data_IF_759747719554
#
_entry.id   IF_759747719554
#
_cell.length_a   1.000
_cell.length_b   1.000
_cell.length_c   1.000
_cell.angle_alpha   90.00
_cell.angle_beta   90.00
_cell.angle_gamma   90.00
#
_symmetry.space_group_name_H-M   'P 1'
#
loop_
_entity.id
_entity.type
_entity.pdbx_description
1 polymer ?
#
# COMPACT_ATOMS: atom_id res chain seq x y z
N UNK A 1 6.68 19.86 9.78
CA UNK A 1 5.85 19.01 9.82
C UNK A 1 6.93 17.31 9.69
N UNK A 2 6.33 16.49 10.42
CA UNK A 2 7.25 15.48 10.20
C UNK A 2 7.15 14.55 9.02
N UNK A 3 7.46 14.58 8.17
CA UNK A 3 6.80 13.91 6.74
C UNK A 3 6.96 12.12 7.52
N UNK A 4 6.04 11.88 7.64
CA UNK A 4 5.90 10.15 8.17
C UNK A 4 5.24 9.26 6.83
N UNK A 5 6.06 8.27 6.96
CA UNK A 5 6.23 7.11 6.01
C UNK A 5 5.61 5.96 6.31
N UNK A 6 4.67 5.57 5.16
CA UNK A 6 4.18 3.93 5.15
C UNK A 6 5.12 3.24 4.40
N UNK A 7 5.58 1.98 5.11
CA UNK A 7 6.39 1.32 4.80
C UNK A 7 5.65 -0.05 4.79
N UNK A 8 6.12 -1.14 3.78
CA UNK A 8 5.61 -2.33 3.66
C UNK A 8 6.98 -3.58 3.20
N UNK A 9 7.08 -4.62 3.66
CA UNK A 9 8.25 -5.39 3.23
C UNK A 9 7.96 -6.59 2.89
N UNK A 10 7.90 -7.15 1.81
CA UNK A 10 7.42 -8.41 1.45
C UNK A 10 8.67 -8.96 1.76
N UNK A 11 8.00 -10.77 2.11
CA UNK A 11 8.95 -12.12 2.64
C UNK A 11 9.98 -12.34 1.77
N UNK A 12 11.19 -13.00 2.24
CA UNK A 12 11.63 -13.96 0.98
C UNK A 12 13.01 -12.91 0.87
N UNK A 13 13.96 -13.31 0.01
CA UNK A 13 15.12 -13.12 -0.13
C UNK A 13 15.47 -11.44 -0.38
N UNK A 14 16.66 -11.21 0.54
CA UNK A 14 16.76 -9.51 0.71
C UNK A 14 17.18 -8.91 -0.65
N UNK A 15 18.12 -10.28 -1.32
CA UNK A 15 18.98 -9.66 -2.49
C UNK A 15 18.54 -10.15 -3.77
N UNK A 16 16.77 -10.13 -3.66
CA UNK A 16 15.98 -9.96 -4.63
C UNK A 16 15.13 -9.25 -4.78
N UNK A 17 14.69 -8.25 -5.73
CA UNK A 17 13.52 -7.62 -5.88
C UNK A 17 12.14 -7.73 -6.28
N UNK A 18 11.00 -7.04 -5.96
CA UNK A 18 9.66 -7.19 -5.98
C UNK A 18 9.74 -7.54 -7.90
N UNK A 19 8.80 -8.10 -7.85
CA UNK A 19 8.50 -8.80 -9.65
C UNK A 19 7.71 -7.60 -10.29
N UNK A 20 8.35 -6.05 -9.87
CA UNK A 20 7.36 -5.28 -10.95
C UNK A 20 7.82 -3.98 -11.38
N UNK A 21 7.58 -3.44 -12.40
CA UNK A 21 8.42 -2.11 -13.25
C UNK A 21 9.25 -1.16 -11.69
N UNK A 22 10.51 -1.06 -12.58
CA UNK A 22 11.35 -0.09 -11.57
C UNK A 22 10.21 1.15 -11.32
N UNK A 23 10.09 1.68 -9.73
CA UNK A 23 9.35 2.97 -8.83
C UNK A 23 10.12 3.34 -7.77
N UNK A 24 10.20 4.79 -8.14
CA UNK A 24 10.82 5.51 -6.79
C UNK A 24 9.88 5.20 -5.89
N UNK A 25 9.24 4.33 -5.56
CA UNK A 25 7.97 3.69 -4.13
C UNK A 25 8.44 2.76 -3.49
N UNK A 26 9.63 1.91 -4.55
CA UNK A 26 10.27 0.55 -3.96
C UNK A 26 11.83 0.52 -4.01
N UNK A 27 12.47 -0.24 -3.38
CA UNK A 27 13.89 -0.72 -3.15
C UNK A 27 13.85 -1.74 -2.92
N UNK A 28 14.36 -2.87 -3.72
CA UNK A 28 14.78 -4.44 -3.89
C UNK A 28 13.32 -4.89 -3.19
N UNK A 29 12.74 -5.31 -1.85
CA UNK A 29 11.17 -6.04 -1.50
C UNK A 29 10.85 -5.20 -0.56
N UNK A 30 11.16 -3.63 -0.05
CA UNK A 30 11.03 -2.75 0.39
C UNK A 30 9.59 -1.68 -0.38
N UNK A 31 8.70 -1.18 0.26
CA UNK A 31 7.74 -0.08 -0.58
C UNK A 31 7.96 1.00 0.38
N UNK A 32 8.04 2.40 0.10
CA UNK A 32 8.28 3.02 0.67
C UNK A 32 7.45 4.43 0.34
N UNK A 33 6.11 4.81 1.15
CA UNK A 33 4.89 5.10 0.81
C UNK A 33 5.00 6.93 1.89
N UNK A 34 4.86 8.44 0.77
CA UNK A 34 4.21 9.06 1.88
C UNK A 34 3.11 9.31 2.58
N UNK A 35 2.56 9.09 4.07
CA UNK A 35 1.80 8.84 4.75
C UNK A 35 1.01 9.60 4.26
N UNK A 36 0.83 10.79 4.29
CA UNK A 36 -0.58 11.36 3.91
C UNK A 36 -1.21 11.50 2.14
N UNK A 37 -0.24 10.42 1.26
CA UNK A 37 -0.70 10.20 0.39
C UNK A 37 -1.27 8.84 0.26
N UNK A 38 -0.82 8.05 1.15
CA UNK A 38 -1.25 6.68 0.98
C UNK A 38 -2.92 6.86 2.12
N UNK A 39 -2.78 7.74 3.16
CA UNK A 39 -4.10 7.97 3.66
C UNK A 39 -5.16 8.49 2.87
N UNK A 40 -4.90 9.47 2.06
CA UNK A 40 -5.68 10.28 0.55
C UNK A 40 -5.86 8.83 -0.51
N UNK A 41 -4.98 7.85 -0.99
CA UNK A 41 -6.02 6.25 -1.65
C UNK A 41 -6.49 5.63 -0.56
N UNK A 42 -6.16 5.82 0.42
CA UNK A 42 -7.47 4.91 1.45
C UNK A 42 -8.74 5.79 1.59
N UNK A 43 -8.82 6.86 1.62
CA UNK A 43 -9.95 7.51 1.32
C UNK A 43 -11.14 7.75 0.48
N UNK A 44 -10.20 7.45 -0.72
CA UNK A 44 -10.78 7.55 -1.87
C UNK A 44 -11.42 6.12 -2.09
N UNK A 45 -10.70 5.37 -1.51
CA UNK A 45 -10.77 3.59 -2.11
C UNK A 45 -12.23 3.17 -0.72
N UNK A 46 -12.75 4.15 0.37
CA UNK A 46 -13.38 3.80 0.75
C UNK A 46 -14.76 3.97 0.26
N UNK A 47 -14.49 5.44 -0.77
CA UNK A 47 -15.83 5.40 -1.48
C UNK A 47 -16.55 4.73 -2.25
N UNK A 48 -15.17 3.62 -2.80
CA UNK A 48 -15.66 2.37 -4.08
C UNK A 48 -15.81 0.94 -2.89
N UNK A 49 -15.42 0.89 -2.04
CA UNK A 49 -15.90 -0.04 -1.06
C UNK A 49 -15.23 0.31 0.71
N UNK A 50 -15.76 0.53 1.41
CA UNK A 50 -15.54 0.72 2.78
C UNK A 50 -15.14 -0.30 3.70
N UNK A 51 -15.47 -1.87 3.39
CA UNK A 51 -15.37 -2.98 3.82
C UNK A 51 -13.57 -2.98 3.79
N UNK A 52 -13.31 -3.24 2.32
CA UNK A 52 -12.55 -3.79 1.76
C UNK A 52 -11.27 -2.51 1.85
N UNK A 53 -11.91 -1.33 2.00
CA UNK A 53 -10.67 -0.39 2.70
C UNK A 53 -10.20 -0.10 3.79
N UNK A 54 -11.40 -0.40 4.84
CA UNK A 54 -10.84 -0.78 5.77
C UNK A 54 -9.83 -1.72 6.44
N UNK A 55 -10.07 -3.06 5.33
CA UNK A 55 -9.55 -4.06 5.88
C UNK A 55 -7.77 -3.92 5.09
N UNK A 56 -7.84 -3.01 3.79
CA UNK A 56 -6.33 -2.71 3.40
C UNK A 56 -5.67 -1.60 4.54
N UNK A 57 -6.49 -0.73 5.06
CA UNK A 57 -6.25 0.23 5.99
C UNK A 57 -5.12 -0.85 7.26
N UNK A 58 -6.10 -1.57 8.12
CA UNK A 58 -6.07 -2.28 8.93
C UNK A 58 -4.79 -3.16 8.70
N UNK A 59 -4.30 -4.13 7.37
CA UNK A 59 -3.62 -4.24 6.81
C UNK A 59 -2.28 -3.37 6.52
N UNK A 60 -2.59 -2.70 6.70
CA UNK A 60 -1.10 -1.30 6.54
C UNK A 60 -0.78 -0.96 7.64
N UNK A 61 -0.79 -1.83 8.75
CA UNK A 61 0.18 -1.52 10.10
C UNK A 61 -0.08 -2.71 10.57
N UNK A 62 1.28 -3.08 11.12
CA UNK A 62 0.69 -4.45 12.38
C UNK A 62 0.14 -4.00 13.37
N UNK A 63 -0.92 -4.80 13.62
CA UNK A 63 -2.22 -4.63 14.22
C UNK A 63 -2.02 -4.90 16.11
N UNK A 64 -0.76 -5.65 16.26
CA UNK A 64 -0.18 -6.27 17.54
C UNK A 64 0.61 -5.08 17.83
N UNK A 65 0.14 -4.20 19.28
CA UNK A 65 1.37 -3.25 19.74
C UNK A 65 2.05 -3.70 20.43
N UNK A 66 2.48 -5.20 20.69
CA UNK A 66 3.27 -6.30 21.36
C UNK A 66 4.33 -6.85 20.29
N UNK A 67 3.55 -6.75 19.18
CA UNK A 67 4.51 -7.00 17.99
C UNK A 67 5.79 -6.30 17.56
N UNK A 68 7.00 -6.26 18.50
CA UNK A 68 8.14 -5.43 18.18
C UNK A 68 8.72 -5.48 16.74
N UNK A 69 8.11 -6.50 15.55
CA UNK A 69 8.87 -6.57 14.44
C UNK A 69 7.89 -6.20 13.27
N UNK A 70 6.60 -5.85 13.55
CA UNK A 70 5.95 -5.15 12.76
C UNK A 70 5.32 -6.40 11.64
N UNK A 71 5.13 -7.32 12.26
CA UNK A 71 4.29 -8.34 11.10
C UNK A 71 3.63 -7.91 10.68
N UNK A 72 2.38 -8.62 9.79
CA UNK A 72 1.00 -8.86 9.37
C UNK A 72 0.67 -10.17 9.15
N UNK A 73 -0.16 -10.79 9.94
CA UNK A 73 -0.57 -12.41 9.62
C UNK A 73 -1.74 -11.75 9.29
N UNK A 74 -2.56 -12.66 8.17
CA UNK A 74 -3.52 -12.64 7.24
C UNK A 74 -4.19 -14.22 6.82
N UNK A 75 -5.13 -13.88 6.74
CA UNK A 75 -5.54 -15.42 6.52
C UNK A 75 -5.61 -15.43 4.55
N UNK A 76 -5.15 -16.37 3.89
CA UNK A 76 -4.31 -15.95 2.38
C UNK A 76 -6.26 -16.25 1.42
N UNK A 77 -7.80 -16.08 1.68
CA UNK A 77 -8.60 -16.02 0.97
C UNK A 77 -8.46 -14.14 1.49
N UNK A 78 -8.58 -13.47 2.77
CA UNK A 78 -8.49 -12.85 2.65
C UNK A 78 -7.98 -11.55 1.68
N UNK A 79 -6.41 -11.95 1.97
CA UNK A 79 -5.48 -11.01 1.06
C UNK A 79 -5.46 -11.31 -0.34
N UNK A 80 -6.01 -12.30 -0.87
CA UNK A 80 -6.63 -12.57 -2.38
C UNK A 80 -7.85 -11.43 -2.59
N UNK A 81 -8.65 -11.66 -1.96
CA UNK A 81 -9.66 -10.67 -2.27
C UNK A 81 -9.10 -9.27 -2.13
N UNK A 82 -8.12 -8.70 -1.31
CA UNK A 82 -7.65 -7.76 -0.84
C UNK A 82 -6.87 -7.36 -2.33
N UNK A 83 -6.02 -8.00 -3.32
CA UNK A 83 -5.20 -7.69 -4.21
C UNK A 83 -6.11 -7.82 -5.23
N UNK A 84 -7.33 -8.16 -5.43
CA UNK A 84 -7.86 -8.32 -6.32
C UNK A 84 -9.06 -6.21 -5.95
N UNK A 85 -9.44 -5.99 -5.12
CA UNK A 85 -9.80 -4.83 -4.52
C UNK A 85 -8.82 -3.54 -5.05
N UNK A 86 -7.39 -4.16 -4.62
CA UNK A 86 -6.66 -3.06 -4.83
C UNK A 86 -6.59 -2.65 -6.36
N UNK A 87 -6.59 -4.04 -7.27
CA UNK A 87 -6.80 -3.73 -9.02
C UNK A 87 -7.71 -2.68 -9.29
N UNK A 88 -8.86 -3.72 -8.46
CA UNK A 88 -9.75 -2.75 -9.25
C UNK A 88 -10.02 -1.01 -8.68
N UNK A 89 -9.16 -0.66 -7.37
CA UNK A 89 -9.03 0.29 -6.94
C UNK A 89 -8.09 1.39 -8.04
N UNK A 90 -6.51 0.51 -8.62
CA UNK A 90 -5.99 0.83 -9.20
C UNK A 90 -6.75 1.36 -10.98
N UNK A 91 -7.63 1.06 -11.11
CA UNK A 91 -8.72 1.37 -12.57
C UNK A 91 -9.69 2.19 -11.98
N UNK A 92 -10.04 2.31 -11.08
CA UNK A 92 -11.09 3.31 -10.53
C UNK A 92 -9.82 5.04 -10.76
N UNK A 93 -9.19 4.58 -10.35
CA UNK A 93 -8.42 5.99 -9.90
C UNK A 93 -7.56 6.64 -11.32
N UNK A 94 -7.63 5.42 -11.91
CA UNK A 94 -6.38 5.82 -13.52
C UNK A 94 -7.88 6.27 -14.17
N UNK A 95 -9.35 6.07 -13.91
CA UNK A 95 -10.08 6.56 -15.09
C UNK A 95 -11.10 7.74 -14.45
N UNK A 96 -10.68 8.43 -13.11
CA UNK A 96 -11.14 9.28 -12.78
C UNK A 96 -10.63 10.74 -12.59
N UNK A 97 -11.31 11.94 -12.25
CA UNK A 97 -10.89 12.63 -11.94
C UNK A 97 -9.56 12.71 -10.99
N UNK A 98 -8.36 14.08 -10.79
CA UNK A 98 -7.56 13.62 -9.93
C UNK A 98 -7.92 13.06 -8.14
N UNK A 99 -7.46 12.57 -7.61
CA UNK A 99 -8.11 12.14 -6.65
C UNK A 99 -7.87 13.20 -5.53
N UNK A 100 -7.24 14.31 -5.45
CA UNK A 100 -7.50 15.31 -4.54
C UNK A 100 -6.38 16.45 -5.75
N UNK A 101 -7.80 17.82 -6.14
CA UNK A 101 -7.78 18.40 -7.17
C UNK A 101 -6.68 19.84 -7.30
N UNK A 102 -6.04 19.95 -5.56
CA UNK A 102 -4.90 20.80 -5.34
C UNK A 102 -4.60 20.75 -4.29
N UNK A 103 -3.25 21.38 -4.08
CA UNK A 103 -1.97 20.63 -3.07
C UNK A 103 -2.74 21.49 -1.77
N UNK A 104 -2.64 21.27 -0.65
CA UNK A 104 -2.51 22.31 0.79
C UNK A 104 -1.47 21.93 1.68
N UNK A 105 -1.45 23.12 2.44
CA UNK A 105 -0.46 22.99 3.57
C UNK A 105 0.02 21.77 3.91
N UNK A 106 -1.48 20.54 4.21
CA UNK A 106 -0.88 19.03 4.21
C UNK A 106 -0.57 18.11 3.48
N UNK A 107 -0.54 18.51 2.61
CA UNK A 107 -0.09 17.79 1.28
C UNK A 107 -0.05 18.91 0.35
N UNK A 108 1.47 19.16 -0.23
CA UNK A 108 1.77 20.20 -0.17
C UNK A 108 2.57 19.68 -1.89
N UNK A 109 3.10 18.50 -2.09
CA UNK A 109 3.30 18.03 -3.27
C UNK A 109 2.84 16.74 -3.62
N UNK A 110 1.72 17.39 -4.67
CA UNK A 110 0.64 16.48 -5.30
C UNK A 110 1.26 15.58 -6.50
N UNK A 111 0.35 14.35 -6.58
CA UNK A 111 0.95 13.31 -7.68
C UNK A 111 -0.30 13.64 -8.68
N UNK A 112 0.34 12.95 -9.73
CA UNK A 112 -0.98 12.70 -10.79
C UNK A 112 -1.55 11.11 -10.64
N UNK A 113 -2.72 10.92 -10.85
CA UNK A 113 -3.29 9.27 -10.57
C UNK A 113 -2.07 8.30 -11.06
N UNK A 114 -1.86 8.30 -12.24
CA UNK A 114 -0.52 7.27 -12.96
C UNK A 114 0.15 6.73 -10.94
N UNK A 115 1.14 8.41 -10.69
CA UNK A 115 2.04 7.78 -9.50
C UNK A 115 0.87 6.92 -8.41
N UNK A 116 -0.20 7.06 -8.24
CA UNK A 116 -1.02 6.69 -7.26
C UNK A 116 -1.47 5.05 -7.32
N UNK A 117 -1.36 5.57 -8.65
CA UNK A 117 -1.55 3.77 -9.37
C UNK A 117 -0.33 2.60 -9.17
N UNK A 118 0.88 3.09 -9.77
CA UNK A 118 2.18 2.65 -9.25
C UNK A 118 2.54 2.43 -7.80
N UNK A 119 2.37 3.32 -6.66
CA UNK A 119 2.11 3.12 -5.15
C UNK A 119 0.87 1.94 -5.05
N UNK A 120 0.01 1.94 -5.29
CA UNK A 120 -0.73 0.62 -5.28
C UNK A 120 0.04 -0.83 -6.21
N UNK A 121 0.48 -0.64 -7.25
CA UNK A 121 1.10 -1.29 -7.95
C UNK A 121 2.18 -2.38 -6.80
N UNK A 122 2.60 -1.19 -6.51
CA UNK A 122 4.08 -1.76 -5.20
C UNK A 122 3.45 -2.18 -4.19
N UNK A 123 2.36 -1.89 -3.35
CA UNK A 123 1.86 -2.38 -2.09
C UNK A 123 1.36 -3.79 -2.71
N UNK A 124 0.62 -4.16 -3.93
CA UNK A 124 -0.17 -5.25 -4.27
C UNK A 124 0.89 -6.47 -4.42
N UNK A 125 2.20 -6.09 -5.09
CA UNK A 125 3.24 -6.74 -5.05
C UNK A 125 3.93 -7.56 -4.25
N UNK A 126 3.74 -6.20 -3.01
CA UNK A 126 3.97 -7.39 -1.72
C UNK A 126 2.58 -8.19 -1.02
N UNK A 127 1.65 -7.62 -1.16
CA UNK A 127 0.88 -8.93 -0.74
C UNK A 127 0.91 -10.38 -1.37
N UNK A 128 1.49 -10.13 -3.00
CA UNK A 128 0.85 -11.47 -3.94
C UNK A 128 2.21 -12.15 -3.63
N UNK A 129 4.05 -11.22 -3.16
CA UNK A 129 4.63 -12.47 -2.87
C UNK A 129 4.47 -12.91 -1.51
N UNK A 130 3.66 -12.12 -0.48
CA UNK A 130 3.04 -12.86 0.77
C UNK A 130 2.36 -14.19 0.35
N UNK A 131 1.34 -14.24 -0.53
CA UNK A 131 0.59 -15.46 -0.53
C UNK A 131 1.45 -16.19 -1.62
N UNK A 132 2.60 -15.94 -2.46
CA UNK A 132 3.04 -16.71 -2.98
C UNK A 132 4.15 -17.85 -2.24
N UNK A 133 4.99 -16.97 -1.07
CA UNK A 133 5.61 -17.93 -0.52
C UNK A 133 4.96 -18.35 0.69
N UNK A 134 3.55 -17.83 1.03
CA UNK A 134 3.18 -18.32 2.50
C UNK A 134 3.65 -17.59 3.53
N UNK A 135 3.93 -16.53 3.47
CA UNK A 135 4.99 -15.91 4.60
C UNK A 135 4.49 -14.58 5.24
N UNK A 136 4.69 -14.29 6.34
CA UNK A 136 3.74 -13.03 6.81
C UNK A 136 5.00 -11.67 6.16
N UNK A 137 4.37 -10.60 5.68
CA UNK A 137 4.77 -9.37 5.29
C UNK A 137 5.24 -8.19 6.65
N UNK A 138 6.06 -7.40 6.35
CA UNK A 138 6.13 -6.20 7.52
C UNK A 138 5.30 -5.01 7.01
N UNK A 139 4.64 -4.48 7.71
CA UNK A 139 4.06 -2.82 7.68
C UNK A 139 3.74 -2.03 8.70
N UNK A 140 4.58 -0.49 9.12
CA UNK A 140 4.44 -0.27 9.87
C UNK A 140 4.28 1.19 9.16
N UNK A 141 4.56 2.62 10.11
CA UNK A 141 4.64 4.14 10.08
C UNK A 141 5.63 4.43 10.56
N UNK A 142 6.54 4.87 10.58
CA UNK A 142 7.89 5.91 10.78
C UNK A 142 7.75 7.71 10.97
#
# INVERSE_FOLDING_TARGET
MNKFWQFFVAPGDEDTSLPIASSPWHNGRCVTLPRGHWELIIDYAKSINSEYSDKLNFYSFATNNDDENNFVYYEQSELDELIKFIFDLQQSINASEPIHPEATEELPDLYENSEYVRMLEAVSAVFQEALNLREPFHAWIE
#
